data_IF_479884038562
#
_entry.id   IF_479884038562
#
_cell.length_a   1.000
_cell.length_b   1.000
_cell.length_c   1.000
_cell.angle_alpha   90.00
_cell.angle_beta   90.00
_cell.angle_gamma   90.00
#
_symmetry.space_group_name_H-M   'P 1'
#
loop_
_entity.id
_entity.type
_entity.pdbx_description
1 polymer ?
#
# COMPACT_ATOMS: atom_id res chain seq x y z
N UNK A 1 -6.74 -13.66 -7.25
CA UNK A 1 -7.28 -13.24 -5.29
C UNK A 1 -6.69 -12.12 -5.19
N UNK A 2 -6.49 -11.29 -4.57
CA UNK A 2 -6.08 -10.31 -3.60
C UNK A 2 -6.34 -9.74 -2.35
N UNK A 3 -5.45 -9.10 -1.63
CA UNK A 3 -5.66 -8.59 -0.04
C UNK A 3 -5.25 -6.74 -0.15
N UNK A 4 -6.11 -6.58 0.81
CA UNK A 4 -5.87 -5.26 1.48
C UNK A 4 -4.95 -5.35 3.10
N UNK A 5 -3.89 -4.54 3.42
CA UNK A 5 -3.37 -4.30 4.34
C UNK A 5 -3.70 -2.12 4.44
N UNK A 6 -4.25 -2.09 5.59
CA UNK A 6 -3.89 -0.79 5.73
C UNK A 6 -3.84 -0.62 7.81
N UNK A 7 -3.30 1.11 7.68
CA UNK A 7 -3.23 1.74 9.30
C UNK A 7 -3.46 3.10 9.04
N UNK A 8 -4.57 3.12 10.27
CA UNK A 8 -4.47 4.92 10.34
C UNK A 8 -3.98 4.96 11.91
N UNK A 9 -2.85 5.95 11.67
CA UNK A 9 -2.28 6.40 13.15
C UNK A 9 -2.20 8.19 13.00
N UNK A 10 -1.84 8.46 14.61
CA UNK A 10 -1.45 10.03 14.70
C UNK A 10 -0.09 9.80 14.00
N UNK A 11 0.88 8.90 14.43
CA UNK A 11 1.95 8.88 13.73
C UNK A 11 2.54 8.54 12.86
N UNK A 12 3.66 8.28 11.94
CA UNK A 12 3.75 8.29 10.22
C UNK A 12 3.23 6.36 10.34
N UNK A 13 2.69 6.00 9.86
CA UNK A 13 2.38 4.48 9.81
C UNK A 13 2.36 4.06 7.73
N UNK A 14 3.32 4.90 7.41
CA UNK A 14 3.90 4.53 5.99
C UNK A 14 4.55 2.73 5.89
N UNK A 15 5.61 3.02 6.67
CA UNK A 15 6.50 2.04 6.71
C UNK A 15 5.55 0.79 6.79
N UNK A 16 4.47 0.90 7.84
CA UNK A 16 4.18 -0.59 8.62
C UNK A 16 2.64 -0.74 7.40
N UNK A 17 1.85 0.06 6.26
CA UNK A 17 1.72 -0.01 5.62
C UNK A 17 2.25 -0.96 4.29
N UNK A 18 3.70 -0.43 4.31
CA UNK A 18 4.80 -1.18 3.23
C UNK A 18 4.94 -2.26 3.11
N UNK A 19 5.51 -2.87 4.71
CA UNK A 19 5.87 -4.30 4.87
C UNK A 19 4.44 -4.76 4.77
N UNK A 20 2.90 -4.55 5.60
CA UNK A 20 2.15 -5.61 6.03
C UNK A 20 1.20 -5.43 4.29
N UNK A 21 1.61 -4.61 3.25
CA UNK A 21 1.02 -5.08 1.92
C UNK A 21 2.08 -5.78 1.21
N UNK A 22 3.46 -5.71 1.30
CA UNK A 22 4.75 -6.71 0.69
C UNK A 22 4.60 -7.84 1.29
N UNK A 23 4.03 -8.45 2.57
CA UNK A 23 3.58 -9.43 3.11
C UNK A 23 1.99 -10.40 2.13
N UNK A 24 1.80 -9.83 2.09
CA UNK A 24 0.41 -10.23 1.24
C UNK A 24 0.66 -9.89 -0.28
N UNK A 25 2.04 -10.11 -0.81
CA UNK A 25 2.11 -9.95 -1.98
C UNK A 25 2.05 -11.09 -2.80
N UNK A 26 2.09 -12.62 -2.39
CA UNK A 26 1.44 -13.58 -2.99
C UNK A 26 0.23 -13.73 -3.22
N UNK A 27 -0.78 -12.88 -2.74
CA UNK A 27 -1.92 -13.21 -2.82
C UNK A 27 -2.37 -12.68 -4.08
N UNK A 28 -1.98 -12.06 -4.80
CA UNK A 28 -1.98 -11.12 -6.05
C UNK A 28 -1.10 -11.07 -7.27
N UNK A 29 -1.30 -11.42 -8.86
CA UNK A 29 -0.31 -11.30 -9.36
C UNK A 29 -0.66 -10.24 -11.18
N UNK A 30 -1.60 -9.32 -10.19
CA UNK A 30 -2.04 -8.54 -10.99
C UNK A 30 -1.44 -6.76 -11.24
N UNK A 31 -1.96 -6.67 -10.06
CA UNK A 31 -1.69 -5.28 -9.95
C UNK A 31 -1.07 -4.79 -8.29
N UNK A 32 -0.21 -4.25 -7.87
CA UNK A 32 0.22 -3.64 -6.33
C UNK A 32 0.26 -2.29 -6.33
N UNK A 33 0.03 -2.09 -4.93
CA UNK A 33 0.56 -0.48 -4.47
C UNK A 33 0.25 -0.28 -3.26
N UNK A 34 0.23 1.01 -3.02
CA UNK A 34 -0.02 1.35 -1.76
C UNK A 34 -0.91 3.26 -1.83
N UNK A 35 -1.60 3.52 -1.07
CA UNK A 35 -2.18 5.23 -1.17
C UNK A 35 -1.41 5.38 0.37
N UNK A 36 -1.31 6.36 0.38
CA UNK A 36 -0.90 7.81 1.79
C UNK A 36 -1.85 8.79 1.65
N UNK A 37 -2.01 9.36 2.83
CA UNK A 37 -2.98 10.72 3.13
C UNK A 37 -1.27 11.29 3.88
N UNK A 38 -0.97 13.14 3.22
CA UNK A 38 0.12 13.63 3.81
C UNK A 38 -0.90 14.91 3.87
N UNK A 39 -1.03 16.09 5.20
CA UNK A 39 -1.40 17.30 5.43
C UNK A 39 -0.88 18.24 4.49
N UNK A 40 0.63 18.11 3.64
CA UNK A 40 1.20 18.70 2.72
C UNK A 40 1.10 18.41 1.25
N UNK A 41 0.32 17.53 0.74
CA UNK A 41 0.07 16.96 -0.34
C UNK A 41 -1.22 16.28 -0.93
N UNK A 42 -1.72 16.05 0.42
CA UNK A 42 -3.37 15.29 0.22
C UNK A 42 -2.79 13.77 0.02
N UNK A 43 -3.53 13.31 -0.74
CA UNK A 43 -3.62 11.58 -0.78
C UNK A 43 -2.41 11.24 -2.10
N UNK A 44 -1.67 10.35 -1.86
CA UNK A 44 -0.56 10.21 -2.82
C UNK A 44 -0.50 8.54 -2.79
N UNK A 45 -0.48 7.91 -4.26
CA UNK A 45 -0.82 7.20 -4.62
C UNK A 45 0.35 6.24 -5.47
N UNK A 46 0.78 4.92 -5.04
CA UNK A 46 1.44 4.54 -6.01
C UNK A 46 0.95 2.91 -6.48
N UNK A 47 0.29 2.76 -7.32
CA UNK A 47 -0.30 1.82 -7.88
C UNK A 47 -0.05 1.43 -9.50
N UNK A 48 0.87 0.07 -9.66
CA UNK A 48 1.04 -0.30 -11.05
C UNK A 48 0.88 -1.76 -11.33
N UNK A 49 1.21 -2.23 -12.44
CA UNK A 49 1.16 -3.62 -12.84
C UNK A 49 2.40 -4.14 -12.14
N UNK A 50 1.91 -5.66 -11.92
CA UNK A 50 3.26 -6.59 -11.41
C UNK A 50 3.10 -7.75 -12.00
N UNK A 51 2.38 -7.93 -13.39
CA UNK A 51 2.67 -8.74 -14.18
C UNK A 51 4.21 -8.98 -15.05
N UNK A 52 4.79 -10.15 -14.96
CA UNK A 52 5.39 -10.77 -15.89
C UNK A 52 5.11 -10.47 -17.62
#
# INVERSE_FOLDING_TARGET
MGGFFGAASNNDCITDVFFGTDYHSHLGTRRGGMTAYSPDRGFQRAIHSIEN
#
